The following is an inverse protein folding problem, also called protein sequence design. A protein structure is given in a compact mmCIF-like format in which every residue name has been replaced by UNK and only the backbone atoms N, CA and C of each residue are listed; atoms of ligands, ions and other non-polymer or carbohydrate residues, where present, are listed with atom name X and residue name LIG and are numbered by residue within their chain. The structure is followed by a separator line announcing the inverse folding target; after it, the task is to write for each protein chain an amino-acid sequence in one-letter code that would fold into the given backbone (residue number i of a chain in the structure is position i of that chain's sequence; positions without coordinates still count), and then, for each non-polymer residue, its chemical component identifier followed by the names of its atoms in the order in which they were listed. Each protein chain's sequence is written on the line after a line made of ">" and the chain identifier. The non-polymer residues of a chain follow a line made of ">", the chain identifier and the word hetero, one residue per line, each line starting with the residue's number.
data_IF_192757679832
#
_entry.id   IF_192757679832
#
_cell.length_a   1.000
_cell.length_b   1.000
_cell.length_c   1.000
_cell.angle_alpha   90.00
_cell.angle_beta   90.00
_cell.angle_gamma   90.00
#
_symmetry.space_group_name_H-M   'P 1'
#
loop_
_entity.id
_entity.type
_entity.pdbx_description
1 polymer ?
#
# COMPACT_ATOMS: atom_id res chain seq x y z
N UNK A 1 -5.44 29.13 -0.10
CA UNK A 1 -3.79 29.06 -0.25
C UNK A 1 -2.83 29.19 1.27
N UNK A 2 -3.49 29.40 2.06
CA UNK A 2 -3.10 29.24 3.08
C UNK A 2 -2.89 28.48 4.35
N UNK A 3 -4.49 27.85 3.68
CA UNK A 3 -4.53 25.92 4.65
C UNK A 3 -3.58 25.09 4.05
N UNK A 4 -3.30 25.61 2.80
CA UNK A 4 -2.66 24.21 2.37
C UNK A 4 -1.39 24.18 3.31
N UNK A 5 -0.71 25.71 3.34
CA UNK A 5 0.69 25.43 3.28
C UNK A 5 0.47 24.57 5.26
N UNK A 6 -0.53 24.96 5.97
CA UNK A 6 0.19 24.36 7.24
C UNK A 6 -0.06 22.68 7.44
N UNK A 7 -0.72 22.37 6.28
CA UNK A 7 -0.82 21.01 5.97
C UNK A 7 0.46 20.16 5.50
N UNK A 8 1.21 20.98 4.48
CA UNK A 8 2.04 20.68 3.78
C UNK A 8 3.17 20.59 4.90
N UNK A 9 3.35 21.41 5.60
CA UNK A 9 4.76 21.94 6.75
C UNK A 9 4.69 20.78 7.73
N UNK A 10 3.17 20.08 8.26
CA UNK A 10 2.43 18.93 9.44
C UNK A 10 3.14 17.75 8.74
N UNK A 11 2.44 17.44 7.00
CA UNK A 11 3.17 16.69 6.90
C UNK A 11 4.94 16.48 6.21
N UNK A 12 5.32 17.32 6.42
CA UNK A 12 7.18 17.20 6.53
C UNK A 12 7.76 16.94 7.92
N UNK A 13 6.93 17.71 8.63
CA UNK A 13 7.29 17.56 10.03
C UNK A 13 7.04 15.91 11.01
N UNK A 14 5.73 15.55 10.87
CA UNK A 14 5.09 14.59 11.43
C UNK A 14 6.33 13.52 10.98
N UNK A 15 7.04 12.45 11.60
CA UNK A 15 7.03 10.89 11.76
C UNK A 15 6.39 10.38 11.93
N UNK A 16 5.27 10.09 12.04
CA UNK A 16 3.87 9.06 12.10
C UNK A 16 3.56 9.48 10.20
N UNK A 17 3.81 9.09 9.91
CA UNK A 17 3.46 9.27 8.18
C UNK A 17 2.53 7.61 7.83
N UNK A 18 1.25 7.99 7.26
CA UNK A 18 0.70 6.46 7.12
C UNK A 18 1.48 5.95 5.80
N UNK A 19 2.60 5.94 5.41
CA UNK A 19 3.22 5.55 4.13
C UNK A 19 3.31 4.01 3.97
N UNK A 20 3.68 3.96 5.41
CA UNK A 20 3.82 2.11 5.41
C UNK A 20 2.58 1.75 5.03
N UNK A 21 1.33 1.58 5.89
CA UNK A 21 -0.11 1.47 5.89
C UNK A 21 -0.70 1.39 3.89
N UNK A 22 -0.36 2.61 3.51
CA UNK A 22 -0.91 3.14 1.91
C UNK A 22 -0.08 2.02 0.99
N UNK A 23 1.61 1.72 1.34
CA UNK A 23 1.64 0.72 0.60
C UNK A 23 1.82 -0.84 0.83
N UNK A 24 1.43 -0.83 2.30
CA UNK A 24 0.68 -2.34 1.92
C UNK A 24 -0.63 -2.19 1.40
N UNK A 25 -1.42 -1.25 1.03
CA UNK A 25 -2.37 -1.45 0.56
C UNK A 25 -2.54 -1.39 -1.05
N UNK A 26 -1.60 -0.86 -1.45
CA UNK A 26 -1.35 -0.96 -2.92
C UNK A 26 -0.56 -2.74 -3.29
N UNK A 27 -0.45 -2.82 -2.22
CA UNK A 27 0.61 -4.00 -2.27
C UNK A 27 -0.72 -5.38 -2.57
N UNK A 28 -1.67 -4.99 -1.71
CA UNK A 28 -2.65 -6.21 -1.59
C UNK A 28 -3.26 -5.62 -2.87
N UNK A 29 -4.13 -4.78 -2.86
CA UNK A 29 -4.45 -3.90 -4.68
C UNK A 29 -4.25 -4.64 -5.63
N UNK A 30 -2.56 -4.44 -6.01
CA UNK A 30 -2.14 -5.04 -6.78
C UNK A 30 -2.18 -7.11 -6.84
N UNK A 31 -1.67 -7.30 -5.53
CA UNK A 31 -2.07 -8.66 -5.90
C UNK A 31 -3.23 -9.28 -5.97
N UNK A 32 -4.70 -8.34 -5.62
CA UNK A 32 -5.60 -8.99 -5.63
C UNK A 32 -6.35 -8.75 -7.33
N UNK A 33 -5.45 -7.86 -7.90
CA UNK A 33 -5.67 -7.41 -9.45
C UNK A 33 -5.30 -8.56 -10.50
N UNK A 34 -3.89 -8.97 -9.77
CA UNK A 34 -3.25 -10.01 -10.58
C UNK A 34 -4.26 -11.30 -10.46
N UNK A 35 -4.51 -11.23 -9.19
CA UNK A 35 -4.97 -12.70 -9.08
C UNK A 35 -7.09 -12.99 -9.05
N UNK A 36 -7.13 -11.59 -9.22
CA UNK A 36 -9.22 -11.35 -9.49
C UNK A 36 -9.12 -12.56 -10.82
N UNK A 37 -10.13 -13.63 -10.91
CA UNK A 37 -10.21 -14.69 -11.69
C UNK A 37 -9.98 -15.80 -11.69
N UNK A 38 -8.70 -16.10 -10.55
CA UNK A 38 -8.17 -17.48 -10.85
C UNK A 38 -8.27 -17.45 -9.24
N UNK A 39 -9.10 -17.44 -8.06
CA UNK A 39 -9.10 -17.99 -7.12
C UNK A 39 -8.38 -19.81 -6.69
N UNK A 40 -7.26 -19.21 -6.41
CA UNK A 40 -6.64 -20.50 -5.44
C UNK A 40 -5.36 -20.22 -4.46
N UNK A 41 -6.11 -20.23 -3.19
CA UNK A 41 -5.09 -19.70 -2.15
C UNK A 41 -3.27 -20.23 -2.17
N UNK A 42 -3.40 -21.26 -2.80
CA UNK A 42 -2.39 -21.60 -3.08
C UNK A 42 -0.97 -20.98 -3.68
N UNK A 43 -2.13 -20.23 -4.98
CA UNK A 43 -1.54 -19.02 -5.97
C UNK A 43 -1.01 -17.91 -5.24
N UNK A 44 -1.97 -17.54 -4.08
CA UNK A 44 -1.69 -16.29 -3.11
C UNK A 44 -0.55 -16.30 -2.40
N UNK A 45 -0.06 -17.97 -1.90
CA UNK A 45 0.80 -18.16 -1.17
C UNK A 45 2.27 -18.17 -2.27
N UNK A 46 2.18 -19.16 -3.34
CA UNK A 46 3.16 -18.47 -4.44
C UNK A 46 3.80 -17.31 -4.94
N UNK A 47 2.86 -16.28 -4.77
CA UNK A 47 2.80 -14.48 -4.94
C UNK A 47 3.51 -14.35 -3.75
N UNK A 48 3.40 -14.92 -2.07
CA UNK A 48 3.75 -13.60 -1.32
C UNK A 48 4.99 -14.49 -0.50
N UNK A 49 5.11 -15.78 -0.89
CA UNK A 49 6.23 -16.40 -0.15
C UNK A 49 7.19 -17.08 -1.31
N UNK A 50 6.89 -16.86 -2.53
CA UNK A 50 8.10 -17.03 -3.20
C UNK A 50 8.12 -15.48 -4.37
N UNK A 51 7.55 -14.41 -3.79
CA UNK A 51 8.47 -13.53 -4.26
C UNK A 51 9.79 -12.57 -3.27
N UNK A 52 10.74 -12.58 -4.07
CA UNK A 52 12.10 -12.11 -3.64
C UNK A 52 11.71 -10.87 -2.66
#
# INVERSE_FOLDING_TARGET
>A
MRCDHAAVFAGLTTTFTPGAVVGNVTRIKLLKRRMHGRADSDLLRRCILLSP
#
